data_IF_126799254050
#
_entry.id   IF_126799254050
#
_cell.length_a   1.000
_cell.length_b   1.000
_cell.length_c   1.000
_cell.angle_alpha   90.00
_cell.angle_beta   90.00
_cell.angle_gamma   90.00
#
_symmetry.space_group_name_H-M   'P 1'
#
loop_
_entity.id
_entity.type
_entity.pdbx_description
1 polymer ?
#
# COMPACT_ATOMS: atom_id res chain seq x y z
N UNK A 1 8.93 1.50 -3.63
CA UNK A 1 7.87 3.11 -3.39
C UNK A 1 6.39 3.02 -4.08
N UNK A 2 5.58 3.20 -4.02
CA UNK A 2 4.39 3.68 -5.05
C UNK A 2 4.30 5.32 -4.15
N UNK A 3 4.26 6.23 -5.82
CA UNK A 3 3.68 7.15 -5.48
C UNK A 3 2.38 7.44 -6.31
N UNK A 4 1.28 7.95 -5.69
CA UNK A 4 0.23 8.61 -6.49
C UNK A 4 -0.36 10.17 -6.82
N UNK A 5 -0.79 10.36 -7.80
CA UNK A 5 -1.35 11.62 -7.62
C UNK A 5 -2.99 12.07 -7.76
N UNK A 6 -3.67 13.12 -7.67
CA UNK A 6 -4.78 13.40 -7.62
C UNK A 6 -6.00 12.60 -8.31
N UNK A 7 -5.19 11.85 -9.51
CA UNK A 7 -6.07 11.90 -10.64
C UNK A 7 -6.17 10.12 -10.32
N UNK A 8 -5.15 9.36 -9.53
CA UNK A 8 -4.81 8.00 -9.04
C UNK A 8 -4.01 7.59 -10.32
N UNK A 9 -3.43 8.07 -10.74
CA UNK A 9 -1.81 7.63 -11.86
C UNK A 9 -1.06 7.61 -10.58
N UNK A 10 -0.38 6.06 -10.64
CA UNK A 10 0.81 5.32 -9.85
C UNK A 10 1.44 5.37 -10.62
N UNK A 11 3.16 5.62 -10.17
CA UNK A 11 4.07 4.91 -10.19
C UNK A 11 5.12 4.89 -9.62
N UNK A 12 5.48 3.12 -10.14
CA UNK A 12 6.41 2.99 -8.88
C UNK A 12 8.14 3.70 -9.22
N UNK A 13 8.75 3.90 -7.73
CA UNK A 13 9.74 4.84 -7.42
C UNK A 13 10.83 3.52 -6.96
N UNK A 14 12.14 3.22 -7.43
CA UNK A 14 12.74 2.82 -6.93
C UNK A 14 14.09 3.84 -6.17
N UNK A 15 14.78 3.17 -5.23
CA UNK A 15 15.52 3.82 -4.43
C UNK A 15 16.72 2.80 -4.00
N UNK A 16 18.02 2.86 -4.25
CA UNK A 16 19.55 2.32 -4.28
C UNK A 16 20.32 2.48 -3.18
N UNK A 17 20.56 1.32 -2.51
CA UNK A 17 21.95 1.94 -1.92
C UNK A 17 22.40 2.59 -0.65
N UNK A 18 23.33 3.94 -0.93
CA UNK A 18 22.93 4.53 -0.03
C UNK A 18 22.20 5.74 0.29
N UNK A 19 21.24 5.79 -0.98
CA UNK A 19 19.93 6.90 -1.45
C UNK A 19 19.42 6.47 -0.18
N UNK A 20 18.99 4.89 0.21
CA UNK A 20 17.96 4.18 0.57
C UNK A 20 18.54 5.24 2.42
N UNK A 21 19.26 5.31 2.64
CA UNK A 21 19.24 5.40 4.25
C UNK A 21 19.45 7.08 4.05
N UNK A 22 19.53 7.99 3.10
CA UNK A 22 19.22 9.32 3.02
C UNK A 22 17.69 9.75 2.63
N UNK A 23 16.84 8.62 2.89
CA UNK A 23 15.12 9.19 2.58
C UNK A 23 14.48 8.19 2.99
N UNK A 24 15.17 7.06 4.11
CA UNK A 24 14.38 6.35 5.06
C UNK A 24 13.27 7.11 6.15
N UNK A 25 14.11 8.39 6.55
CA UNK A 25 12.87 9.16 7.50
C UNK A 25 12.05 9.69 6.77
N UNK A 26 12.38 10.61 5.34
CA UNK A 26 11.85 11.26 4.81
C UNK A 26 10.57 10.66 4.01
N UNK A 27 9.77 9.92 3.23
CA UNK A 27 9.58 9.35 2.97
C UNK A 27 8.08 8.39 4.31
N UNK A 28 6.87 8.64 4.11
CA UNK A 28 6.18 8.19 5.03
C UNK A 28 5.53 7.83 4.26
N UNK A 29 4.61 6.40 4.50
CA UNK A 29 3.53 6.41 3.79
C UNK A 29 2.40 6.83 4.17
N UNK A 30 1.54 7.34 2.99
CA UNK A 30 -0.10 8.24 2.95
C UNK A 30 0.30 9.56 3.49
N UNK A 31 1.53 9.94 2.92
CA UNK A 31 1.89 11.65 2.84
C UNK A 31 2.12 11.92 1.50
N UNK A 32 1.61 13.27 1.51
CA UNK A 32 1.83 14.06 0.11
C UNK A 32 3.43 15.03 0.23
N UNK A 33 3.90 14.64 -1.18
CA UNK A 33 5.42 15.40 -1.48
C UNK A 33 5.17 15.68 -2.37
N UNK A 34 6.02 16.99 -2.89
CA UNK A 34 6.32 17.57 -4.16
C UNK A 34 7.82 16.29 -4.29
N UNK A 35 7.79 16.10 -5.79
CA UNK A 35 9.04 14.91 -6.01
C UNK A 35 9.07 15.49 -7.44
N UNK A 36 10.44 15.91 -7.79
CA UNK A 36 10.95 16.63 -8.59
C UNK A 36 12.33 15.90 -8.90
N UNK A 37 12.37 15.41 -10.70
CA UNK A 37 13.86 15.95 -10.90
C UNK A 37 14.53 14.04 -10.63
N UNK A 38 13.63 13.56 -10.72
CA UNK A 38 13.69 11.84 -10.60
C UNK A 38 14.49 11.40 -11.87
N UNK A 39 14.74 10.10 -12.06
CA UNK A 39 15.30 9.61 -13.53
C UNK A 39 14.34 8.44 -13.53
N UNK A 40 13.53 8.97 -14.87
CA UNK A 40 12.66 8.05 -15.62
C UNK A 40 12.86 6.99 -16.35
N UNK A 41 12.79 5.93 -16.33
CA UNK A 41 13.22 5.02 -17.34
C UNK A 41 11.50 3.76 -17.57
N UNK A 42 11.61 3.26 -18.73
CA UNK A 42 10.75 2.24 -19.31
C UNK A 42 10.61 0.91 -18.25
N UNK A 43 9.53 0.36 -17.48
CA UNK A 43 9.46 -0.57 -16.72
C UNK A 43 9.57 -1.84 -17.42
N UNK A 44 9.94 -2.71 -16.58
CA UNK A 44 10.55 -4.23 -16.99
C UNK A 44 9.20 -5.04 -16.88
N UNK A 45 8.92 -5.27 -18.18
CA UNK A 45 7.53 -6.18 -18.15
C UNK A 45 8.19 -7.76 -17.45
N UNK A 46 9.31 -8.13 -16.95
CA UNK A 46 9.26 -9.18 -16.54
C UNK A 46 9.40 -9.39 -14.87
N UNK A 47 8.96 -8.57 -14.30
CA UNK A 47 9.29 -8.36 -12.61
C UNK A 47 7.91 -8.03 -12.23
N UNK A 48 6.92 -8.50 -12.87
CA UNK A 48 5.19 -8.88 -11.92
C UNK A 48 4.31 -7.97 -12.55
N UNK A 49 3.53 -7.59 -11.94
CA UNK A 49 2.35 -6.26 -12.49
C UNK A 49 2.82 -5.44 -12.38
N UNK A 50 2.56 -4.25 -13.57
CA UNK A 50 3.28 -3.09 -14.30
C UNK A 50 1.86 -2.36 -13.38
N UNK A 51 2.65 -1.87 -12.18
CA UNK A 51 2.15 -0.09 -11.88
C UNK A 51 1.59 0.77 -12.79
N UNK A 52 2.81 1.46 -13.78
CA UNK A 52 2.96 2.03 -14.96
C UNK A 52 3.66 1.85 -16.02
N UNK A 53 3.65 2.00 -17.66
CA UNK A 53 4.62 2.03 -18.18
C UNK A 53 5.74 2.90 -17.65
N UNK A 54 6.66 3.64 -16.93
CA UNK A 54 7.04 4.00 -16.51
C UNK A 54 7.55 4.00 -15.10
N UNK A 55 8.75 3.34 -14.94
CA UNK A 55 9.35 3.43 -12.99
C UNK A 55 10.62 4.66 -13.00
N UNK A 56 10.33 5.09 -11.67
CA UNK A 56 11.34 6.49 -11.12
C UNK A 56 12.05 5.85 -10.51
N UNK A 57 13.34 6.77 -10.82
CA UNK A 57 14.49 6.29 -9.64
C UNK A 57 14.98 7.57 -9.09
N UNK A 58 14.82 7.53 -7.45
CA UNK A 58 15.10 8.46 -6.33
C UNK A 58 16.92 8.64 -6.29
N UNK A 59 17.24 9.53 -6.31
CA UNK A 59 18.80 9.64 -6.12
C UNK A 59 18.86 10.90 -5.79
N UNK A 60 19.96 11.15 -5.29
CA UNK A 60 20.61 12.38 -4.62
C UNK A 60 20.45 13.75 -5.43
N UNK A 61 19.76 13.34 -6.73
CA UNK A 61 19.60 14.73 -7.45
C UNK A 61 17.93 15.09 -7.81
N UNK A 62 17.51 13.94 -7.25
CA UNK A 62 15.90 14.27 -7.01
C UNK A 62 15.92 14.89 -5.68
N UNK A 63 14.93 16.10 -5.92
CA UNK A 63 14.45 16.76 -4.95
C UNK A 63 13.13 16.29 -4.37
N UNK A 64 12.85 16.31 -3.07
CA UNK A 64 11.99 15.63 -2.32
C UNK A 64 11.56 17.03 -1.62
N UNK A 65 10.06 17.08 -0.87
CA UNK A 65 10.13 18.75 -0.17
C UNK A 65 8.13 17.96 0.29
N UNK A 66 7.93 17.57 1.65
CA UNK A 66 7.15 17.16 2.49
C UNK A 66 5.60 18.88 1.92
N UNK A 67 4.89 18.14 1.53
CA UNK A 67 3.29 19.30 1.32
C UNK A 67 3.05 20.06 2.41
N UNK A 68 2.97 19.62 3.47
CA UNK A 68 2.89 19.89 4.82
C UNK A 68 3.27 21.27 5.22
N UNK A 69 4.67 21.35 4.94
CA UNK A 69 5.24 22.35 5.02
C UNK A 69 5.20 24.10 3.76
N UNK A 70 4.56 23.78 3.26
CA UNK A 70 4.10 24.70 1.99
C UNK A 70 3.28 25.71 2.28
N UNK A 71 3.78 26.97 2.29
CA UNK A 71 2.86 27.98 2.56
C UNK A 71 2.81 29.22 1.23
N UNK A 72 1.55 29.33 0.84
CA UNK A 72 0.55 28.79 1.61
C UNK A 72 -0.22 27.54 1.70
N UNK A 73 -0.28 26.94 2.33
CA UNK A 73 -0.89 25.51 2.36
C UNK A 73 -1.83 25.27 1.36
N UNK A 74 -1.35 24.21 0.14
CA UNK A 74 -1.94 23.70 -0.43
C UNK A 74 -2.79 22.65 -0.27
N UNK A 75 -4.02 22.19 -0.55
CA UNK A 75 -5.44 21.29 -0.16
C UNK A 75 -4.43 19.89 -0.49
N UNK A 76 -4.20 19.12 1.03
CA UNK A 76 -3.49 17.86 0.14
C UNK A 76 -4.28 16.88 -0.59
N UNK A 77 -3.69 15.84 -1.54
CA UNK A 77 -3.92 15.14 -2.18
C UNK A 77 -5.76 14.28 -1.65
N UNK A 78 -6.69 13.79 -2.59
CA UNK A 78 -7.63 12.74 -1.76
C UNK A 78 -7.15 11.90 -1.67
N UNK A 79 -7.36 11.35 -0.87
CA UNK A 79 -7.25 9.82 0.38
C UNK A 79 -7.27 8.41 -0.92
N UNK A 80 -6.34 7.77 -1.44
CA UNK A 80 -6.64 6.98 -2.54
C UNK A 80 -8.11 6.12 -2.58
N UNK A 81 -8.38 6.46 -3.64
CA UNK A 81 -10.41 6.50 -3.74
C UNK A 81 -10.67 4.42 -4.49
N UNK A 82 -9.60 4.35 -4.83
CA UNK A 82 -9.26 3.05 -5.20
C UNK A 82 -9.05 1.87 -4.65
N UNK A 83 -10.01 1.71 -3.78
CA UNK A 83 -9.09 0.15 -2.96
C UNK A 83 -10.18 -0.53 -3.78
N UNK A 84 -9.80 -1.67 -4.34
CA UNK A 84 -10.24 -2.20 -5.00
C UNK A 84 -11.11 -4.19 -3.88
N UNK A 85 -11.85 -3.31 -3.23
CA UNK A 85 -12.31 -4.31 -1.48
C UNK A 85 -12.75 -5.48 -2.45
N UNK A 86 -12.10 -6.75 -2.35
CA UNK A 86 -12.76 -8.73 -2.50
C UNK A 86 -13.66 -8.79 -1.31
N UNK A 87 -14.54 -9.64 -1.48
CA UNK A 87 -14.96 -9.83 -0.05
C UNK A 87 -14.51 -11.14 -0.53
N UNK A 88 -14.71 -11.82 0.92
CA UNK A 88 -14.13 -13.34 1.23
C UNK A 88 -14.82 -13.98 0.62
N UNK A 89 -16.37 -13.90 0.34
CA UNK A 89 -17.06 -14.89 -0.68
C UNK A 89 -16.83 -15.07 -2.03
N UNK A 90 -15.53 -13.79 -2.10
CA UNK A 90 -15.18 -13.89 -3.73
C UNK A 90 -13.60 -14.30 -3.63
N UNK A 91 -12.62 -14.65 -2.85
CA UNK A 91 -11.36 -15.35 -2.84
C UNK A 91 -11.32 -16.58 -3.65
N UNK A 92 -12.04 -17.35 -3.61
CA UNK A 92 -11.76 -18.67 -4.65
C UNK A 92 -11.88 -18.66 -5.79
N UNK A 93 -12.98 -17.33 -6.21
CA UNK A 93 -12.48 -16.71 -7.46
C UNK A 93 -11.68 -16.16 -8.41
N UNK A 94 -10.83 -15.48 -7.31
CA UNK A 94 -9.40 -14.98 -7.70
C UNK A 94 -8.51 -15.73 -8.59
N UNK A 95 -8.18 -15.33 -9.74
CA UNK A 95 -7.02 -15.95 -10.50
C UNK A 95 -5.94 -16.23 -9.61
N UNK A 96 -5.21 -17.32 -9.78
CA UNK A 96 -3.73 -17.49 -9.20
C UNK A 96 -3.19 -16.47 -9.40
N UNK A 97 -1.91 -16.07 -8.65
CA UNK A 97 -1.18 -14.87 -8.77
C UNK A 97 -1.96 -13.66 -9.33
N UNK A 98 -3.12 -13.42 -9.04
CA UNK A 98 -3.94 -12.23 -9.17
C UNK A 98 -3.22 -11.46 -7.87
N UNK A 99 -3.56 -10.33 -7.61
CA UNK A 99 -2.82 -9.27 -6.64
C UNK A 99 -4.43 -8.53 -6.24
N UNK A 100 -5.06 -8.75 -4.89
CA UNK A 100 -6.47 -8.11 -4.82
C UNK A 100 -6.38 -7.23 -3.07
N UNK A 101 -6.90 -6.21 -2.82
CA UNK A 101 -7.21 -5.77 -1.57
C UNK A 101 -8.45 -6.64 -0.67
N UNK A 102 -8.05 -6.14 0.06
CA UNK A 102 -8.85 -6.99 1.64
C UNK A 102 -9.13 -6.16 2.54
N UNK A 103 -9.99 -5.57 3.37
CA UNK A 103 -10.79 -5.17 4.11
C UNK A 103 -11.41 -6.47 5.52
N UNK A 104 -10.34 -6.29 6.51
CA UNK A 104 -10.97 -7.19 7.17
C UNK A 104 -10.87 -6.76 8.95
N UNK A 105 -11.16 -7.59 10.17
CA UNK A 105 -11.19 -7.72 11.23
C UNK A 105 -10.34 -8.32 11.94
N UNK A 106 -9.05 -7.73 12.55
CA UNK A 106 -8.07 -9.40 12.66
C UNK A 106 -9.13 -9.63 14.28
N UNK A 107 -9.24 -10.92 14.14
CA UNK A 107 -9.09 -11.75 15.58
C UNK A 107 -8.42 -12.68 16.34
N UNK A 108 -7.39 -12.69 15.25
CA UNK A 108 -6.02 -12.87 16.75
C UNK A 108 -4.74 -13.24 15.46
N UNK A 109 -3.79 -13.30 16.14
CA UNK A 109 -2.40 -12.67 15.40
C UNK A 109 -1.41 -13.90 15.91
N UNK A 110 -0.56 -14.99 15.20
CA UNK A 110 0.36 -15.96 15.94
C UNK A 110 1.65 -15.19 16.16
N UNK A 111 2.05 -16.18 16.72
CA UNK A 111 4.08 -15.48 17.32
C UNK A 111 4.59 -15.89 15.93
N UNK A 112 5.09 -14.25 15.70
CA UNK A 112 6.06 -14.78 14.54
C UNK A 112 7.18 -15.59 14.74
N UNK A 113 7.49 -16.16 13.54
CA UNK A 113 8.25 -17.57 13.62
C UNK A 113 9.19 -16.64 12.36
N UNK A 114 10.48 -18.06 12.32
CA UNK A 114 11.15 -17.45 11.08
C UNK A 114 11.25 -19.46 10.13
N UNK A 115 11.47 -18.39 9.30
CA UNK A 115 11.75 -20.20 7.42
C UNK A 115 13.10 -20.04 7.97
N UNK A 116 13.34 -21.38 7.31
CA UNK A 116 14.84 -21.55 7.18
C UNK A 116 15.89 -20.47 6.01
N UNK A 117 14.73 -19.76 5.38
CA UNK A 117 16.25 -19.03 5.15
C UNK A 117 16.02 -17.31 5.79
N UNK A 118 15.65 -17.13 6.73
CA UNK A 118 15.72 -16.68 8.13
C UNK A 118 14.55 -15.30 7.75
N UNK A 119 13.65 -15.71 6.80
CA UNK A 119 12.07 -14.78 6.47
C UNK A 119 11.29 -14.54 7.79
N UNK A 120 10.92 -14.39 7.93
CA UNK A 120 9.89 -14.00 9.47
C UNK A 120 8.42 -14.19 8.70
N UNK A 121 7.41 -14.85 9.34
CA UNK A 121 6.27 -15.20 8.88
C UNK A 121 5.48 -14.72 10.04
N UNK A 122 3.99 -14.56 10.08
CA UNK A 122 3.60 -14.47 10.67
C UNK A 122 2.23 -14.26 9.89
N UNK A 123 1.13 -15.46 11.14
CA UNK A 123 -0.08 -15.40 10.15
C UNK A 123 -1.63 -14.48 11.24
N UNK A 124 -2.70 -14.62 10.49
CA UNK A 124 -3.14 -13.66 10.98
C UNK A 124 -4.78 -14.44 10.82
N UNK A 125 -5.77 -14.26 11.71
CA UNK A 125 -7.03 -14.84 11.24
C UNK A 125 -7.70 -13.76 11.08
N UNK A 126 -8.44 -13.46 9.67
CA UNK A 126 -9.02 -12.32 9.56
C UNK A 126 -10.39 -12.59 9.24
N UNK A 127 -11.22 -11.72 9.20
CA UNK A 127 -12.95 -11.70 9.39
C UNK A 127 -13.62 -10.53 8.44
N UNK A 128 -14.86 -10.89 8.00
CA UNK A 128 -15.28 -9.95 7.05
C UNK A 128 -16.29 -9.24 8.09
N UNK A 129 -17.08 -7.96 8.28
CA UNK A 129 -17.95 -7.25 8.81
C UNK A 129 -18.91 -7.70 8.91
N UNK A 130 -19.74 -8.79 7.69
CA UNK A 130 -20.52 -9.19 7.63
C UNK A 130 -20.98 -10.35 8.89
N UNK A 131 -20.62 -10.71 9.80
CA UNK A 131 -20.35 -11.46 11.05
C UNK A 131 -20.99 -10.69 11.93
N UNK A 132 -20.34 -9.17 11.87
CA UNK A 132 -21.19 -8.57 13.54
C UNK A 132 -22.22 -8.09 13.44
N UNK A 133 -23.00 -7.61 12.04
CA UNK A 133 -23.87 -7.54 12.62
C UNK A 133 -24.81 -8.63 12.84
N UNK A 134 -24.93 -10.08 12.32
CA UNK A 134 -25.42 -11.59 12.80
C UNK A 134 -25.42 -11.61 14.33
N UNK A 135 -24.05 -11.28 14.88
CA UNK A 135 -23.86 -11.12 16.58
C UNK A 135 -25.15 -10.46 17.10
N UNK A 136 -24.60 -9.02 16.35
CA UNK A 136 -25.89 -7.94 16.99
C UNK A 136 -27.31 -8.30 16.60
N UNK A 137 -27.67 -9.03 16.16
CA UNK A 137 -28.92 -9.57 15.50
C UNK A 137 -29.68 -10.17 16.77
N UNK A 138 -28.62 -11.63 16.89
CA UNK A 138 -29.08 -12.66 17.93
C UNK A 138 -28.76 -12.16 19.55
N UNK A 139 -28.64 -11.35 19.96
CA UNK A 139 -28.40 -10.92 21.04
C UNK A 139 -29.82 -9.99 21.48
N UNK A 140 -30.12 -9.00 20.14
CA UNK A 140 -31.43 -8.56 20.60
C UNK A 140 -32.72 -9.50 20.39
N UNK A 141 -32.38 -10.66 20.31
CA UNK A 141 -33.56 -11.97 20.13
C UNK A 141 -34.01 -12.43 21.54
N UNK A 142 -33.49 -12.31 22.15
CA UNK A 142 -33.06 -12.86 23.58
C UNK A 142 -33.94 -11.94 24.78
N UNK A 143 -34.39 -10.73 24.58
CA UNK A 143 -35.65 -10.07 25.31
C UNK A 143 -36.76 -10.22 24.80
#
# INVERSE_FOLDING_TARGET
MILQDEEENQVECIIFNAEIAHFEDLFRPFHTYLVSVAQVKESNYMYGNLVNKFTWTIDRSTIVEPVETINPSEDPLPPPTRLNLTPFDNFEYQPEGSEFDVLATVLNGSSSTYTSNGKRIQDFIIMDDQIDQQIQHNTQRID
#
